data_IF_744872794896
#
_entry.id   IF_744872794896
#
_cell.length_a   1.000
_cell.length_b   1.000
_cell.length_c   1.000
_cell.angle_alpha   90.00
_cell.angle_beta   90.00
_cell.angle_gamma   90.00
#
_symmetry.space_group_name_H-M   'P 1'
#
loop_
_entity.id
_entity.type
_entity.pdbx_description
1 polymer ?
#
# COMPACT_ATOMS: atom_id res chain seq x y z
N UNK A 1 -14.76 -3.07 -3.67
CA UNK A 1 -14.71 -3.75 -4.56
C UNK A 1 -14.01 -4.91 -5.37
N UNK A 2 -13.94 -6.26 -4.84
CA UNK A 2 -13.17 -7.82 -4.96
C UNK A 2 -13.22 -7.96 -6.29
N UNK A 3 -12.19 -7.98 -6.69
CA UNK A 3 -12.16 -8.64 -8.02
C UNK A 3 -12.77 -9.77 -8.54
N UNK A 4 -13.20 -10.81 -9.08
CA UNK A 4 -13.62 -12.01 -9.38
C UNK A 4 -12.79 -12.97 -8.93
N UNK A 5 -11.62 -13.16 -8.52
CA UNK A 5 -10.56 -13.83 -7.51
C UNK A 5 -10.72 -13.84 -6.41
N UNK A 6 -11.81 -13.14 -5.50
CA UNK A 6 -11.40 -12.55 -4.16
C UNK A 6 -10.53 -11.92 -3.84
N UNK A 7 -9.57 -11.33 -5.00
CA UNK A 7 -8.42 -10.58 -4.59
C UNK A 7 -9.13 -9.31 -4.27
N UNK A 8 -8.97 -9.48 -2.49
CA UNK A 8 -9.18 -7.91 -2.68
C UNK A 8 -8.09 -6.85 -2.07
N UNK A 9 -8.18 -5.93 -2.92
CA UNK A 9 -6.68 -4.53 -2.22
C UNK A 9 -7.74 -3.90 -1.64
N UNK A 10 -6.42 -4.01 -0.17
CA UNK A 10 -7.25 -3.07 1.14
C UNK A 10 -6.06 -1.68 0.80
N UNK A 11 -5.88 -0.50 0.87
CA UNK A 11 -5.19 0.40 1.00
C UNK A 11 -5.99 1.21 2.50
N UNK A 12 -4.62 1.69 2.88
CA UNK A 12 -4.46 2.72 4.04
C UNK A 12 -4.36 3.82 3.84
N UNK A 13 -4.66 5.11 4.47
CA UNK A 13 -4.34 6.18 4.53
C UNK A 13 -3.93 7.33 5.59
N UNK A 14 -3.12 7.92 5.88
CA UNK A 14 -2.86 8.82 6.71
C UNK A 14 -3.83 9.72 6.92
N UNK A 15 -4.11 10.80 7.93
CA UNK A 15 -4.50 11.50 8.10
C UNK A 15 -4.72 13.13 6.90
N UNK A 16 -3.84 13.47 6.24
CA UNK A 16 -3.52 14.33 5.12
C UNK A 16 -4.07 13.41 3.53
N UNK A 17 -4.40 12.15 3.86
CA UNK A 17 -4.90 11.66 2.68
C UNK A 17 -3.94 10.15 2.09
N UNK A 18 -2.68 10.59 2.45
CA UNK A 18 -1.19 9.08 2.02
C UNK A 18 -1.36 8.33 2.13
N UNK A 19 -1.41 7.79 1.25
CA UNK A 19 -1.25 6.04 1.21
C UNK A 19 -0.34 5.33 2.17
N UNK A 20 -0.83 5.13 2.84
CA UNK A 20 0.17 4.46 4.50
C UNK A 20 0.54 3.17 3.67
N UNK A 21 -0.49 2.33 3.36
CA UNK A 21 -0.44 0.74 3.39
C UNK A 21 -1.24 0.34 1.77
N UNK A 22 -0.49 -0.67 1.56
CA UNK A 22 -1.37 -1.44 0.77
C UNK A 22 -1.19 -2.52 0.78
N UNK A 23 -2.34 -3.57 0.90
CA UNK A 23 -1.85 -4.96 0.98
C UNK A 23 -2.72 -5.37 0.01
N UNK A 24 -2.52 -6.74 -0.88
CA UNK A 24 -2.95 -7.10 -2.46
C UNK A 24 -3.82 -8.14 -1.46
N UNK A 25 -4.79 -8.56 -2.73
CA UNK A 25 -5.31 -9.80 -2.05
C UNK A 25 -5.18 -11.33 -2.06
N UNK A 26 -3.74 -11.42 -1.98
CA UNK A 26 -2.62 -12.30 -1.90
C UNK A 26 -1.95 -12.33 -0.40
N UNK A 27 -2.59 -11.33 0.33
CA UNK A 27 -1.67 -10.92 1.54
C UNK A 27 -0.68 -10.18 1.30
N UNK A 28 -0.07 -9.73 0.40
CA UNK A 28 1.24 -9.04 0.48
C UNK A 28 0.89 -7.41 0.64
N UNK A 29 1.91 -7.24 1.85
CA UNK A 29 1.38 -5.79 2.23
C UNK A 29 3.46 -5.30 2.36
N UNK A 30 2.52 -3.50 0.86
CA UNK A 30 3.43 -2.82 0.76
C UNK A 30 3.02 -1.49 1.93
N UNK A 31 4.60 -0.80 2.50
CA UNK A 31 4.08 0.47 2.83
C UNK A 31 4.54 1.17 2.65
N UNK A 32 4.49 2.42 2.51
CA UNK A 32 4.86 3.61 2.02
C UNK A 32 5.31 4.85 3.38
N UNK A 33 6.43 5.54 3.59
CA UNK A 33 6.89 5.92 4.64
C UNK A 33 6.74 7.50 4.00
N UNK A 34 6.24 8.63 4.45
CA UNK A 34 6.06 10.08 3.46
C UNK A 34 7.11 11.24 4.39
N UNK A 35 7.71 11.46 4.09
CA UNK A 35 8.40 12.65 4.79
C UNK A 35 7.68 13.83 5.30
N UNK A 36 8.22 15.24 5.28
CA UNK A 36 8.01 15.93 5.59
C UNK A 36 7.15 16.76 3.99
N UNK A 37 6.10 17.79 3.68
CA UNK A 37 5.20 17.85 2.07
C UNK A 37 5.24 16.88 1.64
N UNK A 38 4.85 15.69 2.22
CA UNK A 38 3.87 14.25 1.59
C UNK A 38 4.63 13.82 0.58
N UNK A 39 5.95 13.87 1.15
CA UNK A 39 7.32 13.55 -0.34
C UNK A 39 7.00 12.12 -0.13
N UNK A 40 6.86 11.05 -0.78
CA UNK A 40 7.53 9.44 -0.27
C UNK A 40 8.90 8.92 -0.14
N UNK A 41 9.48 9.33 0.98
CA UNK A 41 10.80 8.56 1.57
C UNK A 41 10.84 7.47 1.55
N UNK A 42 9.94 6.09 1.85
CA UNK A 42 10.30 4.83 1.91
C UNK A 42 9.17 4.40 1.06
N UNK A 43 9.70 3.21 0.56
CA UNK A 43 8.46 2.29 -0.19
C UNK A 43 9.04 0.57 0.43
N UNK A 44 8.47 0.11 1.58
CA UNK A 44 8.69 -1.35 1.79
C UNK A 44 7.91 -2.15 1.41
N UNK A 45 8.07 -3.00 0.48
CA UNK A 45 6.98 -3.83 -0.09
C UNK A 45 7.88 -5.50 -0.03
N UNK A 46 7.17 -6.43 0.71
CA UNK A 46 6.69 -7.82 0.79
C UNK A 46 7.54 -8.25 -0.80
N UNK A 47 8.55 -7.69 -1.58
CA UNK A 47 8.75 -7.97 -2.62
C UNK A 47 8.45 -8.06 -4.10
N UNK A 48 9.23 -7.26 -4.69
CA UNK A 48 8.80 -7.65 -5.75
C UNK A 48 8.62 -8.74 -6.51
N UNK A 49 8.25 -9.03 -6.87
CA UNK A 49 7.59 -10.49 -8.25
C UNK A 49 8.36 -9.88 -9.20
N UNK A 50 9.69 -10.37 -9.64
CA UNK A 50 10.58 -10.48 -10.84
C UNK A 50 9.82 -10.49 -11.92
#
# INVERSE_FOLDING_TARGET
>A
MTDALGISTQHTYDKAGNKLTTTDGRGKTTRYGYGAFGLLRTMTGAELPV
#
